data_IF_715559980975
#
_entry.id   IF_715559980975
#
_cell.length_a   1.000
_cell.length_b   1.000
_cell.length_c   1.000
_cell.angle_alpha   90.00
_cell.angle_beta   90.00
_cell.angle_gamma   90.00
#
_symmetry.space_group_name_H-M   'P 1'
#
loop_
_entity.id
_entity.type
_entity.pdbx_description
1 polymer ?
#
# COMPACT_ATOMS: atom_id res chain seq x y z
N UNK A 1 -42.48 8.10 -16.02
CA UNK A 1 -40.43 8.29 -15.79
C UNK A 1 -39.81 7.80 -15.33
N UNK A 2 -38.95 7.04 -16.60
CA UNK A 2 -37.74 5.87 -16.31
C UNK A 2 -36.84 6.89 -15.94
N UNK A 3 -35.81 6.70 -14.79
CA UNK A 3 -34.82 7.38 -14.32
C UNK A 3 -33.51 6.68 -14.92
N UNK A 4 -32.82 7.21 -15.11
CA UNK A 4 -31.53 6.95 -15.65
C UNK A 4 -30.60 5.59 -14.58
N UNK A 5 -30.55 4.51 -15.51
CA UNK A 5 -29.90 3.29 -14.51
C UNK A 5 -28.12 3.33 -15.00
N UNK A 6 -27.49 3.43 -13.64
CA UNK A 6 -26.36 3.70 -13.68
C UNK A 6 -25.68 1.88 -14.02
N UNK A 7 -24.23 2.39 -14.58
CA UNK A 7 -23.79 0.69 -14.98
C UNK A 7 -23.14 -0.06 -13.79
N UNK A 8 -23.52 -1.11 -14.12
CA UNK A 8 -23.26 -2.16 -12.88
C UNK A 8 -21.81 -2.50 -12.89
N UNK A 9 -21.08 -2.24 -12.35
CA UNK A 9 -19.85 -3.08 -12.26
C UNK A 9 -20.11 -4.71 -11.86
N UNK A 10 -18.90 -5.16 -12.12
CA UNK A 10 -18.75 -6.45 -11.44
C UNK A 10 -17.54 -6.28 -10.23
N UNK A 11 -17.10 -4.99 -9.97
CA UNK A 11 -16.12 -5.24 -8.55
C UNK A 11 -16.70 -5.38 -7.08
N UNK A 12 -16.16 -5.93 -6.64
CA UNK A 12 -16.79 -5.59 -5.47
C UNK A 12 -16.40 -4.24 -4.77
N UNK A 13 -17.07 -3.60 -3.81
CA UNK A 13 -17.33 -2.21 -3.18
C UNK A 13 -15.96 -2.42 -1.99
N UNK A 14 -15.09 -1.53 -2.12
CA UNK A 14 -13.42 -1.94 -1.16
C UNK A 14 -14.16 -1.47 0.40
N UNK A 15 -13.81 -2.32 1.29
CA UNK A 15 -14.53 -2.41 2.60
C UNK A 15 -13.04 -2.13 3.58
N UNK A 16 -12.87 -0.84 4.32
CA UNK A 16 -11.61 -0.13 4.56
C UNK A 16 -11.41 -1.39 5.95
N UNK A 17 -10.31 -0.92 6.86
CA UNK A 17 -10.08 -1.45 7.85
C UNK A 17 -10.91 -0.96 9.14
N UNK A 18 -12.37 -1.57 9.91
CA UNK A 18 -12.92 -1.11 10.92
C UNK A 18 -11.99 0.11 11.84
N UNK A 19 -12.67 1.45 11.77
CA UNK A 19 -12.80 2.04 12.91
C UNK A 19 -13.65 2.24 14.48
N UNK A 20 -14.98 1.38 14.23
CA UNK A 20 -15.54 0.87 15.56
C UNK A 20 -16.08 -0.50 14.67
N UNK A 21 -16.32 -1.21 16.17
CA UNK A 21 -16.75 -2.61 16.07
C UNK A 21 -17.94 -2.34 17.59
N UNK A 22 -18.88 -2.36 16.90
CA UNK A 22 -19.80 -2.61 18.17
C UNK A 22 -20.07 -1.21 18.72
N UNK A 23 -21.01 -1.03 20.08
CA UNK A 23 -20.74 0.18 20.98
C UNK A 23 -19.90 -0.02 21.88
N UNK A 24 -18.01 -0.01 21.34
CA UNK A 24 -17.09 -0.24 21.82
C UNK A 24 -16.49 1.21 22.05
N UNK A 25 -16.31 1.50 23.76
CA UNK A 25 -15.56 3.46 23.39
C UNK A 25 -14.18 3.00 23.04
N UNK A 26 -14.11 4.32 22.68
CA UNK A 26 -12.50 4.59 22.52
C UNK A 26 -11.64 3.74 22.04
N UNK A 27 -12.33 2.82 20.50
CA UNK A 27 -11.31 1.77 20.55
C UNK A 27 -10.33 2.30 19.56
N UNK A 28 -8.89 1.25 20.10
CA UNK A 28 -7.54 1.16 19.83
C UNK A 28 -7.66 0.28 18.04
N UNK A 29 -7.16 1.27 17.29
CA UNK A 29 -7.25 0.77 15.34
C UNK A 29 -6.27 0.75 14.86
N UNK A 30 -6.02 -0.79 14.90
CA UNK A 30 -5.27 -1.94 14.95
C UNK A 30 -4.88 -2.22 12.69
N UNK A 31 -5.74 -1.68 12.46
CA UNK A 31 -7.07 -2.61 10.92
C UNK A 31 -6.27 -2.07 9.65
N UNK A 32 -5.59 -0.44 9.58
CA UNK A 32 -5.48 0.53 8.29
C UNK A 32 -3.88 0.59 8.11
N UNK A 33 -3.10 0.17 8.58
CA UNK A 33 -1.63 0.37 8.91
C UNK A 33 -1.15 2.04 8.39
N UNK A 34 -1.66 2.38 9.44
CA UNK A 34 -1.31 3.44 9.85
C UNK A 34 -0.06 3.91 10.33
N UNK A 35 0.80 5.03 10.51
CA UNK A 35 2.05 5.11 10.79
C UNK A 35 1.81 5.03 12.47
N UNK A 36 2.66 4.85 13.35
CA UNK A 36 2.86 4.35 14.53
C UNK A 36 2.73 5.83 15.54
N UNK A 37 3.48 6.54 14.76
CA UNK A 37 4.41 7.82 15.07
C UNK A 37 4.02 9.45 14.80
N UNK A 38 2.55 8.78 13.82
CA UNK A 38 1.97 10.13 12.86
C UNK A 38 3.38 10.25 11.71
N UNK A 39 2.82 11.88 11.63
CA UNK A 39 3.39 12.68 10.90
C UNK A 39 4.93 13.37 11.71
N UNK A 40 5.61 13.74 10.74
CA UNK A 40 6.65 14.69 11.34
C UNK A 40 6.12 16.17 11.83
N UNK A 41 7.17 16.64 12.95
CA UNK A 41 6.63 17.91 13.67
C UNK A 41 6.65 19.12 12.39
N UNK A 42 7.38 18.91 11.33
CA UNK A 42 7.86 19.53 10.53
C UNK A 42 6.67 19.73 8.94
N UNK A 43 6.10 18.73 8.94
CA UNK A 43 5.40 18.61 8.10
C UNK A 43 3.87 18.95 8.68
N UNK A 44 3.37 19.00 9.87
CA UNK A 44 2.96 19.50 10.46
C UNK A 44 2.66 20.93 10.43
N UNK A 45 3.94 21.50 10.83
CA UNK A 45 3.92 22.96 10.48
C UNK A 45 3.91 23.45 9.68
N UNK A 46 4.67 22.86 8.35
CA UNK A 46 4.34 23.17 6.94
C UNK A 46 2.21 22.83 6.59
N UNK A 47 1.86 21.56 7.19
CA UNK A 47 0.89 21.80 7.19
C UNK A 47 -0.23 23.15 7.61
N UNK A 48 0.45 23.82 8.74
CA UNK A 48 -0.36 24.75 9.51
C UNK A 48 0.17 26.57 8.84
N UNK A 49 1.56 26.36 8.21
CA UNK A 49 1.57 27.52 7.73
C UNK A 49 0.62 27.63 6.58
N UNK A 50 0.15 26.79 5.62
CA UNK A 50 -0.60 27.18 4.58
C UNK A 50 -2.07 26.92 4.79
N UNK A 51 -2.44 26.88 6.22
CA UNK A 51 -3.92 26.22 6.02
C UNK A 51 -4.67 27.67 6.06
N UNK A 52 -4.14 29.02 6.42
CA UNK A 52 -5.19 30.27 5.93
C UNK A 52 -5.33 30.22 4.65
N UNK A 53 -4.43 29.79 3.51
CA UNK A 53 -4.56 30.17 2.03
C UNK A 53 -4.96 28.98 1.25
N UNK A 54 -6.08 27.94 1.96
CA UNK A 54 -6.66 27.57 1.37
C UNK A 54 -7.94 28.13 0.19
N UNK A 55 -7.97 28.91 0.05
CA UNK A 55 -8.73 29.78 -0.72
C UNK A 55 -7.72 30.04 -2.27
N UNK A 56 -6.87 29.83 -2.44
CA UNK A 56 -6.31 29.74 -3.59
C UNK A 56 -5.99 28.46 -4.52
N UNK A 57 -5.90 28.21 -5.20
CA UNK A 57 -5.74 26.79 -5.87
C UNK A 57 -3.81 26.54 -5.93
N UNK A 58 -3.79 25.33 -6.02
CA UNK A 58 -2.61 24.51 -5.69
C UNK A 58 -1.39 24.51 -6.94
N UNK A 59 -0.71 24.61 -7.11
CA UNK A 59 0.56 24.06 -8.11
C UNK A 59 -0.35 23.08 -9.18
N UNK A 60 -0.79 22.83 -10.35
CA UNK A 60 -1.24 22.55 -11.04
C UNK A 60 -0.47 21.19 -11.43
N UNK A 61 0.97 20.56 -11.69
CA UNK A 61 1.77 19.72 -11.96
C UNK A 61 2.61 19.95 -10.76
N UNK A 62 2.27 20.15 -9.18
CA UNK A 62 2.93 19.95 -7.42
C UNK A 62 4.23 20.20 -7.73
N UNK A 63 4.84 21.30 -8.72
CA UNK A 63 6.21 21.16 -8.78
C UNK A 63 7.06 21.09 -7.57
N UNK A 64 7.05 21.58 -6.77
CA UNK A 64 7.61 22.06 -5.34
C UNK A 64 7.88 20.57 -4.86
N UNK A 65 6.79 19.68 -4.99
CA UNK A 65 6.68 18.39 -4.42
C UNK A 65 8.45 17.07 -4.98
N UNK A 66 7.59 17.33 -6.50
CA UNK A 66 8.42 16.51 -7.85
C UNK A 66 10.10 16.74 -7.36
N UNK A 67 10.47 18.22 -7.23
CA UNK A 67 11.60 18.70 -7.58
C UNK A 67 12.37 17.96 -6.24
N UNK A 68 11.61 18.11 -4.67
CA UNK A 68 11.80 17.50 -3.49
C UNK A 68 12.31 16.36 -3.58
N UNK A 69 11.13 14.99 -4.35
CA UNK A 69 11.23 13.98 -4.62
C UNK A 69 12.48 13.81 -5.39
N UNK A 70 13.15 14.78 -6.66
CA UNK A 70 13.69 14.41 -7.42
C UNK A 70 15.06 14.16 -7.04
N UNK A 71 15.53 15.62 -6.07
CA UNK A 71 16.50 15.00 -5.51
C UNK A 71 16.82 14.38 -4.49
N UNK A 72 15.77 13.50 -3.51
CA UNK A 72 15.95 12.93 -2.65
C UNK A 72 16.58 11.48 -3.14
N UNK A 73 15.80 10.99 -4.35
CA UNK A 73 16.10 10.02 -5.20
C UNK A 73 17.03 9.86 -6.32
N UNK A 74 17.11 10.71 -6.51
CA UNK A 74 18.18 11.23 -7.94
C UNK A 74 17.90 11.06 -9.05
N UNK A 75 16.47 11.11 -9.51
CA UNK A 75 15.46 10.96 -10.90
C UNK A 75 15.48 12.34 -11.25
N UNK A 76 14.85 11.80 -12.65
CA UNK A 76 14.35 13.29 -13.29
C UNK A 76 12.68 13.45 -12.87
N UNK A 77 12.65 15.06 -12.33
CA UNK A 77 11.43 15.10 -12.18
C UNK A 77 10.33 15.13 -12.84
N UNK A 78 10.49 15.64 -14.36
CA UNK A 78 9.70 15.19 -15.19
C UNK A 78 9.01 14.00 -15.53
N UNK A 79 9.41 12.98 -14.91
CA UNK A 79 8.81 11.87 -14.71
C UNK A 79 8.14 11.15 -13.50
N UNK A 80 8.16 12.54 -12.62
CA UNK A 80 6.91 11.92 -11.69
C UNK A 80 6.04 12.66 -12.06
N UNK A 81 4.34 12.44 -11.36
CA UNK A 81 3.31 12.22 -11.69
C UNK A 81 2.89 11.97 -9.67
N UNK A 82 2.36 13.25 -9.15
CA UNK A 82 1.69 13.49 -7.98
C UNK A 82 0.27 12.71 -7.65
N UNK A 83 -0.36 12.44 -7.09
CA UNK A 83 -1.62 11.87 -6.83
C UNK A 83 -2.40 11.99 -5.47
N UNK A 84 -3.70 11.84 -5.61
CA UNK A 84 -4.47 11.68 -3.85
C UNK A 84 -4.70 10.40 -3.43
N UNK A 85 -3.01 9.95 -3.30
CA UNK A 85 -3.04 8.65 -2.67
C UNK A 85 -2.07 7.97 -4.20
N UNK A 86 -1.25 6.50 -4.17
CA UNK A 86 -1.32 5.98 -4.74
C UNK A 86 -2.59 5.65 -5.41
N UNK A 87 -2.98 5.48 -5.13
CA UNK A 87 -4.62 4.83 -5.64
C UNK A 87 -5.01 5.65 -6.76
N UNK A 88 -4.84 7.06 -7.03
CA UNK A 88 -5.20 7.74 -8.01
C UNK A 88 -4.17 7.37 -8.90
N UNK A 89 -3.13 7.42 -8.66
CA UNK A 89 -2.15 6.59 -9.96
C UNK A 89 -2.27 5.62 -11.07
N UNK A 90 -2.93 4.27 -9.74
CA UNK A 90 -3.61 3.12 -10.25
C UNK A 90 -4.83 3.31 -10.87
N UNK A 91 -5.82 3.96 -10.67
CA UNK A 91 -6.81 4.51 -11.51
C UNK A 91 -6.38 4.74 -12.47
N UNK A 92 -5.54 6.25 -12.99
CA UNK A 92 -4.72 7.06 -14.43
C UNK A 92 -4.60 5.67 -14.99
N UNK A 93 -3.64 5.03 -14.48
CA UNK A 93 -2.75 3.67 -15.40
C UNK A 93 -3.73 2.89 -15.78
N UNK A 94 -5.22 2.34 -15.23
CA UNK A 94 -5.98 1.54 -15.65
C UNK A 94 -6.89 2.51 -16.63
N UNK A 95 -6.97 3.58 -16.33
CA UNK A 95 -7.47 4.38 -17.16
C UNK A 95 -6.75 5.02 -18.41
N UNK A 96 -5.43 4.53 -18.80
CA UNK A 96 -4.62 4.90 -20.15
C UNK A 96 -4.28 3.53 -20.54
N UNK A 97 -4.04 2.33 -20.09
CA UNK A 97 -3.97 1.50 -20.34
C UNK A 97 -4.85 0.11 -20.98
N UNK A 98 -5.75 0.52 -20.36
CA UNK A 98 -7.04 -0.73 -20.45
C UNK A 98 -8.15 -0.14 -21.48
N UNK A 99 -8.50 -0.82 -22.27
CA UNK A 99 -9.81 -1.29 -23.21
C UNK A 99 -10.54 -2.57 -22.46
N UNK A 100 -11.98 -2.27 -22.71
CA UNK A 100 -12.71 -3.88 -22.70
C UNK A 100 -12.71 -4.74 -22.81
N UNK A 101 -12.25 -6.09 -22.08
CA UNK A 101 -11.76 -7.02 -22.60
C UNK A 101 -10.12 -7.41 -22.60
N UNK A 102 -9.61 -5.90 -21.94
CA UNK A 102 -7.89 -6.34 -22.05
C UNK A 102 -8.05 -7.16 -20.60
N UNK A 103 -6.71 -7.77 -20.82
CA UNK A 103 -6.72 -8.41 -19.13
C UNK A 103 -5.48 -7.83 -18.16
N UNK A 104 -5.81 -7.81 -17.14
CA UNK A 104 -4.66 -7.32 -16.03
C UNK A 104 -4.39 -8.14 -15.07
N UNK A 105 -2.86 -8.92 -15.04
CA UNK A 105 -2.32 -9.92 -14.00
C UNK A 105 -2.33 -9.35 -12.62
N UNK A 106 -2.37 -9.54 -11.50
CA UNK A 106 -2.69 -9.64 -10.53
C UNK A 106 -2.49 -10.64 -9.36
N UNK A 107 -1.34 -10.66 -8.54
CA UNK A 107 -1.45 -11.66 -7.45
C UNK A 107 -2.61 -12.09 -6.56
N UNK A 108 -2.73 -13.57 -6.49
CA UNK A 108 -4.02 -14.01 -5.96
C UNK A 108 -4.76 -13.07 -4.09
N UNK A 109 -3.06 -12.89 -3.49
CA UNK A 109 -3.83 -11.84 -2.39
C UNK A 109 -3.19 -10.40 -2.54
N UNK A 110 -3.08 -10.16 -4.00
CA UNK A 110 -2.45 -8.51 -3.66
C UNK A 110 -3.51 -7.55 -3.55
N UNK A 111 -2.71 -6.30 -3.71
CA UNK A 111 -3.74 -5.59 -2.74
C UNK A 111 -4.99 -5.25 -3.33
N UNK A 112 -6.36 -5.65 -3.12
CA UNK A 112 -7.44 -5.04 -3.23
C UNK A 112 -8.02 -4.35 -4.65
N UNK A 113 -7.31 -3.10 -4.51
CA UNK A 113 -7.78 -2.08 -5.34
C UNK A 113 -7.17 -2.26 -6.20
N UNK A 114 -6.46 -2.66 -7.13
CA UNK A 114 -5.62 -3.02 -8.10
C UNK A 114 -6.74 -4.30 -9.18
N UNK A 115 -7.68 -4.78 -8.37
CA UNK A 115 -8.72 -5.37 -8.98
C UNK A 115 -9.84 -4.33 -9.49
N UNK A 116 -9.97 -3.59 -8.03
CA UNK A 116 -11.11 -2.57 -8.20
C UNK A 116 -11.02 -1.96 -8.92
N UNK A 117 -9.82 -0.86 -9.65
CA UNK A 117 -9.61 0.27 -10.99
C UNK A 117 -9.69 -1.00 -12.33
N UNK A 118 -9.10 -2.01 -12.10
CA UNK A 118 -9.10 -2.59 -13.46
C UNK A 118 -10.71 -2.89 -14.27
N UNK A 119 -11.87 -3.56 -13.22
CA UNK A 119 -12.80 -3.59 -13.36
C UNK A 119 -13.79 -2.59 -13.16
N UNK A 120 -13.11 -1.05 -13.23
CA UNK A 120 -13.66 0.25 -13.88
C UNK A 120 -13.94 0.13 -15.26
N UNK A 121 -12.58 -0.20 -15.11
CA UNK A 121 -12.53 -0.26 -17.05
C UNK A 121 -13.10 -1.12 -17.37
N UNK A 122 -13.68 -2.44 -17.29
CA UNK A 122 -13.79 -3.16 -17.74
C UNK A 122 -13.18 -4.59 -18.42
N UNK A 123 -11.93 -4.47 -17.70
CA UNK A 123 -10.75 -5.48 -17.90
C UNK A 123 -10.56 -6.65 -17.33
N UNK A 124 -10.43 -7.66 -17.47
CA UNK A 124 -10.61 -8.94 -17.00
C UNK A 124 -9.27 -8.97 -15.91
N UNK A 125 -9.47 -9.25 -14.92
CA UNK A 125 -8.65 -9.39 -13.50
C UNK A 125 -7.92 -11.08 -13.44
N UNK A 126 -6.95 -11.00 -13.50
CA UNK A 126 -6.52 -12.61 -13.96
C UNK A 126 -5.76 -12.80 -12.61
N UNK A 127 -5.78 -13.68 -11.85
CA UNK A 127 -5.29 -13.91 -10.35
C UNK A 127 -3.82 -14.89 -10.58
N UNK A 128 -2.45 -14.70 -10.68
CA UNK A 128 -1.83 -15.45 -10.27
C UNK A 128 -1.67 -15.91 -9.24
N UNK A 129 -1.57 -16.86 -8.70
CA UNK A 129 -1.29 -17.96 -7.83
C UNK A 129 -0.34 -17.79 -6.86
N UNK A 130 -0.29 -16.91 -5.74
CA UNK A 130 0.54 -17.27 -4.95
C UNK A 130 1.00 -18.68 -3.78
N UNK A 131 2.43 -18.75 -3.35
CA UNK A 131 3.03 -20.04 -2.90
C UNK A 131 3.00 -19.51 -1.49
N UNK A 132 2.76 -20.23 -0.42
CA UNK A 132 3.41 -19.54 0.91
C UNK A 132 3.10 -18.44 0.95
N UNK A 133 1.64 -17.34 0.58
CA UNK A 133 1.83 -16.49 0.49
C UNK A 133 2.31 -14.93 -0.19
N UNK A 134 3.49 -15.80 -1.09
CA UNK A 134 4.58 -15.04 -1.94
C UNK A 134 4.02 -15.16 -3.21
N UNK A 135 4.08 -14.17 -3.86
CA UNK A 135 3.91 -14.08 -5.57
C UNK A 135 5.27 -15.00 -6.01
N UNK A 136 4.60 -15.51 -6.98
CA UNK A 136 5.69 -16.13 -7.90
C UNK A 136 5.84 -15.90 -8.89
N UNK A 137 6.52 -16.06 -9.76
CA UNK A 137 7.16 -15.11 -10.75
C UNK A 137 6.36 -16.05 -11.82
N UNK A 138 7.08 -17.32 -11.73
CA UNK A 138 6.40 -18.38 -12.93
C UNK A 138 4.78 -18.59 -12.93
N UNK A 139 4.21 -18.46 -11.76
CA UNK A 139 2.59 -18.55 -11.56
C UNK A 139 2.08 -17.38 -12.67
N UNK A 140 2.68 -15.82 -12.61
CA UNK A 140 2.74 -15.04 -13.11
C UNK A 140 2.37 -14.80 -14.50
N UNK A 141 4.14 -15.62 -15.13
CA UNK A 141 3.97 -15.47 -16.70
C UNK A 141 3.45 -16.67 -17.46
N UNK A 142 2.56 -17.24 -16.63
CA UNK A 142 1.86 -18.52 -16.89
C UNK A 142 0.60 -17.95 -17.50
N UNK A 143 0.32 -16.41 -16.72
CA UNK A 143 -1.34 -15.89 -16.74
C UNK A 143 -1.23 -15.46 -18.29
N UNK A 144 0.07 -14.83 -18.93
CA UNK A 144 0.36 -14.06 -19.66
C UNK A 144 -0.35 -14.05 -20.89
N UNK A 145 -1.09 -13.50 -21.57
CA UNK A 145 -1.57 -13.95 -22.53
C UNK A 145 -1.38 -12.48 -23.81
N UNK A 146 -2.20 -12.79 -25.04
CA UNK A 146 -1.94 -11.02 -25.75
C UNK A 146 -2.54 -10.07 -25.58
N UNK A 147 -3.86 -10.30 -24.50
CA UNK A 147 -4.88 -9.56 -23.88
C UNK A 147 -3.73 -8.71 -22.57
N UNK A 148 -2.93 -9.27 -22.13
CA UNK A 148 -2.48 -8.81 -21.36
C UNK A 148 -2.14 -7.38 -21.03
N UNK A 149 -2.28 -6.40 -20.60
CA UNK A 149 -1.48 -4.99 -20.71
C UNK A 149 -1.01 -4.54 -19.38
N UNK A 150 -1.80 -4.91 -18.01
CA UNK A 150 -0.69 -4.51 -17.22
C UNK A 150 -0.63 -6.05 -16.25
N UNK A 151 0.44 -5.96 -15.07
CA UNK A 151 0.84 -6.57 -14.28
C UNK A 151 1.32 -5.73 -12.74
N UNK A 152 0.22 -5.59 -11.76
CA UNK A 152 0.56 -5.16 -10.82
C UNK A 152 1.41 -6.31 -10.00
N UNK A 153 2.31 -5.24 -9.27
CA UNK A 153 3.27 -6.20 -8.30
C UNK A 153 3.31 -4.87 -6.94
N UNK A 154 2.96 -5.70 -5.24
CA UNK A 154 2.83 -4.71 -4.87
C UNK A 154 4.39 -5.91 -3.87
N UNK A 155 5.64 -4.86 -3.52
CA UNK A 155 6.46 -5.16 -3.01
C UNK A 155 7.26 -4.58 -1.70
N UNK A 156 7.13 -4.50 -0.74
CA UNK A 156 6.68 -6.05 0.02
C UNK A 156 4.96 -5.54 -0.33
N UNK A 157 4.14 -6.80 -0.17
CA UNK A 157 3.28 -7.11 -0.59
C UNK A 157 1.72 -6.86 0.56
N UNK A 158 0.95 -6.13 0.78
CA UNK A 158 -0.06 -5.92 1.80
C UNK A 158 -1.11 -6.93 0.81
N UNK A 159 -1.67 -7.63 1.53
CA UNK A 159 -1.62 -7.97 2.98
C UNK A 159 -0.84 -9.08 3.53
N UNK A 160 -0.23 -9.84 2.83
CA UNK A 160 0.78 -10.96 3.32
C UNK A 160 1.93 -10.93 3.71
N UNK A 161 3.09 -9.31 3.77
CA UNK A 161 3.92 -9.17 4.16
C UNK A 161 4.98 -9.83 3.78
N UNK A 162 4.84 -10.54 2.64
CA UNK A 162 5.55 -10.99 2.05
C UNK A 162 6.42 -10.55 1.05
N UNK A 163 7.65 -11.00 0.03
CA UNK A 163 8.26 -9.74 -1.00
C UNK A 163 8.80 -10.96 -2.33
N UNK A 164 9.26 -10.06 -3.18
CA UNK A 164 10.41 -10.64 -4.38
C UNK A 164 10.97 -9.98 -4.04
N UNK A 165 12.47 -11.15 -4.25
CA UNK A 165 13.76 -10.45 -3.93
C UNK A 165 14.24 -9.61 -5.29
N UNK A 166 15.07 -8.49 -5.38
CA UNK A 166 15.88 -7.92 -6.63
C UNK A 166 16.02 -9.15 -7.64
N UNK A 167 16.08 -10.16 -7.34
CA UNK A 167 16.66 -11.03 -8.68
C UNK A 167 15.28 -11.06 -9.22
N UNK A 168 14.30 -11.75 -8.33
CA UNK A 168 12.90 -12.34 -8.59
C UNK A 168 12.26 -11.25 -9.42
N UNK A 169 12.47 -9.60 -8.81
CA UNK A 169 11.92 -8.99 -9.71
C UNK A 169 12.07 -8.70 -11.20
N UNK A 170 13.86 -8.40 -11.14
CA UNK A 170 14.39 -8.36 -12.73
C UNK A 170 13.93 -9.56 -13.11
N UNK A 171 14.22 -10.75 -12.87
CA UNK A 171 13.49 -12.11 -13.95
C UNK A 171 12.36 -11.79 -14.38
N UNK A 172 11.02 -11.31 -13.48
CA UNK A 172 10.14 -10.74 -14.09
C UNK A 172 9.77 -10.28 -14.60
N UNK A 173 10.64 -8.75 -14.73
CA UNK A 173 10.50 -8.15 -15.80
C UNK A 173 10.82 -8.39 -17.23
N UNK A 174 12.39 -9.31 -17.09
CA UNK A 174 12.99 -9.76 -18.21
C UNK A 174 12.29 -10.41 -18.92
N UNK A 175 11.18 -11.49 -18.39
CA UNK A 175 10.26 -12.43 -19.12
C UNK A 175 9.31 -11.79 -19.56
N UNK A 176 8.63 -10.48 -19.01
CA UNK A 176 7.44 -9.78 -19.18
C UNK A 176 7.63 -9.61 -21.18
N UNK A 177 6.56 -9.30 -21.73
CA UNK A 177 7.00 -9.00 -23.06
C UNK A 177 7.10 -7.10 -22.97
N UNK A 178 7.47 -6.68 -23.68
CA UNK A 178 7.92 -5.56 -23.64
C UNK A 178 6.70 -4.75 -23.65
N UNK A 179 5.37 -4.41 -24.41
CA UNK A 179 4.42 -3.95 -24.31
C UNK A 179 3.62 -4.16 -23.18
N UNK A 180 4.15 -4.47 -22.12
CA UNK A 180 2.87 -5.34 -20.92
C UNK A 180 3.89 -4.18 -19.62
N UNK A 181 2.73 -3.50 -19.02
CA UNK A 181 3.15 -2.76 -18.30
C UNK A 181 3.20 -3.27 -17.03
N UNK A 182 4.54 -2.88 -16.34
CA UNK A 182 4.98 -3.36 -15.03
C UNK A 182 4.68 -2.54 -13.95
N UNK A 183 3.57 -2.52 -13.12
CA UNK A 183 3.46 -1.77 -11.92
C UNK A 183 3.69 -1.97 -10.48
N UNK A 184 5.01 -1.55 -10.47
CA UNK A 184 5.83 -1.88 -8.91
C UNK A 184 5.14 -0.97 -7.56
N UNK A 185 4.24 -1.00 -6.98
CA UNK A 185 4.16 -0.47 -5.32
C UNK A 185 4.80 -0.84 -4.58
N UNK A 186 5.97 0.17 -4.36
CA UNK A 186 6.40 0.40 -3.34
C UNK A 186 5.73 0.66 -1.53
N UNK A 187 4.49 0.77 -1.52
CA UNK A 187 4.13 1.50 -0.64
C UNK A 187 4.75 0.95 0.99
N UNK A 188 5.42 0.10 1.25
CA UNK A 188 5.94 -0.25 2.40
C UNK A 188 7.67 -0.69 2.18
N UNK A 189 8.40 0.23 1.16
CA UNK A 189 9.58 -0.25 1.16
C UNK A 189 11.04 -0.20 1.95
N UNK A 190 10.29 0.92 2.43
CA UNK A 190 11.24 1.75 4.38
C UNK A 190 11.46 0.74 4.86
N UNK A 191 10.44 0.36 5.11
CA UNK A 191 9.98 -0.83 6.07
C UNK A 191 11.17 -1.84 6.08
N UNK A 192 11.54 -2.55 5.08
CA UNK A 192 12.47 -3.40 5.03
C UNK A 192 13.75 -3.61 4.81
N UNK A 193 15.04 -4.01 4.96
CA UNK A 193 16.22 -4.13 5.23
C UNK A 193 16.43 -5.56 5.28
N UNK A 194 16.91 -5.81 3.88
CA UNK A 194 17.27 -7.28 3.70
C UNK A 194 18.37 -7.04 2.47
N UNK A 195 19.65 -7.77 2.50
CA UNK A 195 20.62 -8.04 1.35
C UNK A 195 19.71 -8.41 0.14
N UNK A 196 18.94 -8.97 0.09
CA UNK A 196 17.88 -9.66 -1.57
C UNK A 196 16.61 -8.54 -1.61
N UNK A 197 16.62 -7.78 -1.30
CA UNK A 197 15.48 -7.07 -1.40
C UNK A 197 16.13 -5.46 -2.10
N UNK A 198 15.43 -4.79 -3.09
CA UNK A 198 15.75 -3.12 -3.61
C UNK A 198 14.61 -2.75 -4.01
N UNK A 199 14.38 -1.52 -3.69
CA UNK A 199 13.13 -1.33 -4.37
C UNK A 199 12.80 -0.79 -5.43
N UNK A 200 11.73 -0.71 -5.76
CA UNK A 200 11.66 -1.00 -7.46
C UNK A 200 11.86 0.47 -8.11
N UNK A 201 12.00 1.53 -7.62
CA UNK A 201 12.60 2.75 -8.25
C UNK A 201 13.91 2.62 -8.41
N UNK A 202 14.79 1.81 -7.47
CA UNK A 202 16.32 1.56 -7.96
C UNK A 202 16.57 0.75 -8.69
N UNK A 203 15.87 -0.57 -8.73
CA UNK A 203 15.50 -1.60 -9.95
C UNK A 203 15.57 -0.67 -11.12
N UNK A 204 14.22 -0.36 -11.26
CA UNK A 204 13.94 -0.14 -12.43
C UNK A 204 13.70 1.36 -13.22
N UNK A 205 14.34 2.39 -12.37
CA UNK A 205 13.67 3.79 -12.86
C UNK A 205 14.37 4.39 -14.14
N UNK A 206 15.47 3.20 -14.96
CA UNK A 206 15.58 3.44 -16.49
C UNK A 206 15.14 2.58 -17.33
N UNK A 207 13.91 1.84 -16.67
CA UNK A 207 13.14 1.46 -17.90
C UNK A 207 11.78 2.35 -17.97
N UNK A 208 11.20 2.06 -19.51
CA UNK A 208 10.24 2.69 -19.97
C UNK A 208 9.07 1.68 -19.75
N UNK A 209 8.83 0.79 -19.80
CA UNK A 209 7.68 0.13 -19.53
C UNK A 209 7.63 -0.65 -17.71
N UNK A 210 7.85 -0.09 -17.10
CA UNK A 210 7.97 -0.22 -15.72
C UNK A 210 7.12 1.43 -15.05
N UNK A 211 6.38 1.20 -14.20
CA UNK A 211 5.77 2.45 -13.39
C UNK A 211 6.20 1.93 -11.94
N UNK A 212 7.09 2.39 -10.95
CA UNK A 212 6.61 2.68 -10.04
C UNK A 212 5.99 3.48 -8.86
N UNK A 213 5.35 2.76 -8.13
CA UNK A 213 4.02 3.64 -7.01
C UNK A 213 4.91 4.12 -5.66
N UNK A 214 4.18 5.07 -4.70
CA UNK A 214 4.61 5.20 -3.56
C UNK A 214 3.80 6.23 -2.98
N UNK A 215 3.94 6.35 -1.76
CA UNK A 215 2.71 6.70 -0.62
C UNK A 215 3.70 7.38 0.14
N UNK A 216 2.71 8.50 0.91
CA UNK A 216 2.91 9.07 2.11
C UNK A 216 2.29 8.41 3.25
N UNK A 217 1.46 8.03 2.96
CA UNK A 217 0.20 7.18 3.88
C UNK A 217 0.40 6.21 4.76
N UNK A 218 2.02 6.03 4.58
CA UNK A 218 2.74 4.84 5.63
C UNK A 218 4.16 5.19 6.18
N UNK A 219 4.75 5.42 5.55
CA UNK A 219 6.29 6.08 6.81
C UNK A 219 5.96 6.65 6.94
N UNK A 220 6.07 7.77 6.19
CA UNK A 220 5.28 9.79 6.51
C UNK A 220 3.94 9.83 7.65
N UNK A 221 3.75 9.00 7.49
CA UNK A 221 2.37 9.38 8.61
C UNK A 221 1.40 10.20 7.78
N UNK A 222 1.16 10.55 6.71
CA UNK A 222 0.01 11.36 5.74
C UNK A 222 -1.28 10.79 5.39
N UNK A 223 -1.53 9.63 5.82
CA UNK A 223 -2.78 8.43 5.73
C UNK A 223 -3.76 9.27 5.37
N UNK A 224 -4.48 10.60 6.17
CA UNK A 224 -5.36 11.58 6.29
C UNK A 224 -5.26 12.46 5.12
N UNK A 225 -4.44 13.15 4.54
CA UNK A 225 -3.59 14.05 3.57
C UNK A 225 -3.56 13.32 1.72
N UNK A 226 -3.98 12.02 1.85
CA UNK A 226 -4.07 11.26 0.21
C UNK A 226 -3.19 12.10 -0.15
N UNK A 227 -1.83 11.64 -0.27
CA UNK A 227 -0.63 12.15 -1.20
C UNK A 227 0.23 10.89 -1.68
N UNK A 228 0.28 10.75 -2.68
CA UNK A 228 1.24 9.44 -3.35
C UNK A 228 1.75 10.30 -5.02
N UNK A 229 2.84 9.25 -5.18
CA UNK A 229 3.45 9.83 -6.21
C UNK A 229 3.74 8.45 -7.63
N UNK A 230 3.42 8.38 -8.79
CA UNK A 230 4.42 7.81 -9.68
C UNK A 230 5.79 7.95 -10.08
N UNK A 231 6.36 7.23 -10.50
CA UNK A 231 8.15 7.09 -11.58
C UNK A 231 7.79 6.43 -12.55
N UNK A 232 7.71 6.79 -13.72
CA UNK A 232 7.66 6.31 -15.16
C UNK A 232 8.67 6.91 -16.38
N UNK A 233 8.48 6.29 -17.56
CA UNK A 233 8.80 6.98 -18.73
C UNK A 233 8.05 8.27 -18.95
N UNK A 234 9.15 9.03 -19.31
CA UNK A 234 8.40 10.65 -19.80
C UNK A 234 6.94 10.77 -20.49
N UNK A 235 6.99 9.64 -21.32
CA UNK A 235 5.46 9.35 -22.55
C UNK A 235 4.27 8.60 -21.50
N UNK A 236 5.10 7.72 -20.17
CA UNK A 236 3.79 7.62 -19.76
C UNK A 236 3.43 8.68 -19.06
N UNK A 237 4.19 9.21 -17.88
CA UNK A 237 4.02 10.68 -17.14
C UNK A 237 3.01 11.70 -17.83
N UNK A 238 3.59 11.97 -19.07
CA UNK A 238 2.94 13.49 -20.24
C UNK A 238 1.75 12.35 -20.35
N UNK A 239 1.27 11.38 -20.59
CA UNK A 239 -0.28 10.90 -20.84
C UNK A 239 -1.00 10.98 -19.79
N UNK A 240 -0.50 10.62 -18.84
CA UNK A 240 -1.06 10.99 -17.26
C UNK A 240 -1.08 12.29 -17.08
N UNK A 241 -0.79 12.89 -17.16
CA UNK A 241 -0.81 14.30 -17.14
C UNK A 241 -1.93 15.08 -18.51
N UNK A 242 -2.54 14.01 -19.17
CA UNK A 242 -3.39 14.48 -19.99
C UNK A 242 -4.87 14.49 -19.39
N UNK A 243 -4.95 13.24 -18.46
CA UNK A 243 -5.95 12.78 -18.12
C UNK A 243 -6.08 13.09 -16.42
N UNK A 244 -4.85 13.32 -15.96
CA UNK A 244 -5.14 13.75 -14.76
C UNK A 244 -6.16 14.52 -14.28
N UNK A 245 -7.20 14.97 -12.99
CA UNK A 245 -8.12 15.89 -12.41
C UNK A 245 -6.77 17.27 -12.61
N UNK A 246 -7.78 18.05 -12.81
CA UNK A 246 -6.56 19.54 -12.32
C UNK A 246 -6.96 19.95 -10.98
N UNK A 247 -5.58 20.47 -10.51
CA UNK A 247 -5.26 20.69 -9.16
C UNK A 247 -5.91 19.45 -8.41
N UNK A 248 -5.42 18.25 -8.19
CA UNK A 248 -5.68 16.96 -7.85
C UNK A 248 -5.17 16.40 -6.55
N UNK A 249 -3.42 17.90 -6.28
CA UNK A 249 -3.28 17.85 -5.09
C UNK A 249 -3.55 18.61 -4.19
N UNK A 250 -4.04 18.52 -3.21
CA UNK A 250 -4.62 20.21 -2.44
C UNK A 250 -2.90 20.70 -1.96
N UNK A 251 -3.05 22.28 -1.56
CA UNK A 251 -1.98 23.30 -1.33
C UNK A 251 -1.15 22.66 0.20
N UNK A 252 -2.10 22.29 0.83
CA UNK A 252 -1.52 22.38 2.23
C UNK A 252 -0.77 20.92 2.39
N UNK A 253 -1.43 19.94 1.75
CA UNK A 253 -0.88 18.58 1.33
C UNK A 253 0.53 18.97 0.77
N UNK A 254 0.45 19.64 -0.25
CA UNK A 254 1.99 19.60 -1.18
C UNK A 254 2.72 19.93 -0.01
N UNK A 255 2.81 21.40 0.81
CA UNK A 255 3.43 21.95 1.87
C UNK A 255 3.68 20.33 2.78
N UNK A 256 3.01 19.93 3.24
CA UNK A 256 3.06 18.56 4.53
C UNK A 256 4.06 17.80 3.55
N UNK A 257 3.76 17.26 2.62
CA UNK A 257 4.75 16.16 1.66
C UNK A 257 5.97 16.56 1.49
N UNK A 258 6.36 17.81 0.67
CA UNK A 258 7.43 18.47 1.06
C UNK A 258 8.32 18.27 2.12
N UNK A 259 8.23 19.26 3.14
CA UNK A 259 8.69 18.86 4.40
C UNK A 259 8.85 17.31 4.98
N UNK A 260 7.98 16.60 5.16
CA UNK A 260 7.75 14.95 5.22
C UNK A 260 9.09 14.45 4.91
N UNK A 261 9.28 14.43 3.12
CA UNK A 261 10.02 14.04 2.26
C UNK A 261 11.84 14.52 2.86
N UNK A 262 11.79 15.91 3.31
CA UNK A 262 12.80 16.79 3.99
C UNK A 262 13.69 15.92 5.35
N UNK A 263 12.61 15.88 6.15
CA UNK A 263 12.65 15.01 7.76
C UNK A 263 13.42 14.01 7.72
N UNK A 264 14.89 13.41 7.01
CA UNK A 264 15.13 12.44 7.15
C UNK A 264 15.33 11.65 8.75
N UNK A 265 15.61 12.46 10.04
CA UNK A 265 15.76 12.10 11.15
C UNK A 265 14.15 11.48 11.79
N UNK A 266 13.15 11.75 11.19
CA UNK A 266 11.91 11.44 11.65
C UNK A 266 11.64 10.33 10.26
N UNK A 267 12.07 10.30 9.57
CA UNK A 267 12.09 8.85 8.87
C UNK A 267 12.71 7.82 9.58
N UNK A 268 14.08 7.93 9.96
CA UNK A 268 14.63 7.18 11.06
C UNK A 268 14.21 6.79 11.84
N UNK A 269 14.11 7.50 13.13
CA UNK A 269 12.92 7.12 14.17
C UNK A 269 11.89 6.60 13.63
N UNK A 270 11.14 6.68 12.79
CA UNK A 270 9.86 5.95 12.38
C UNK A 270 10.32 4.10 11.81
N UNK A 271 11.47 4.00 11.07
CA UNK A 271 12.01 3.10 10.72
C UNK A 271 11.92 2.08 12.14
N UNK A 272 12.97 2.82 12.78
CA UNK A 272 13.68 2.27 14.04
C UNK A 272 12.69 1.70 14.90
N UNK A 273 11.24 2.49 15.12
CA UNK A 273 10.31 2.20 15.74
C UNK A 273 9.67 1.29 15.69
N UNK A 274 9.41 1.24 14.29
CA UNK A 274 8.81 0.10 13.57
C UNK A 274 9.56 -1.42 14.03
N UNK A 275 11.11 -1.53 13.49
CA UNK A 275 11.75 -2.18 13.41
C UNK A 275 11.82 -2.83 14.96
N UNK A 276 11.55 -2.06 16.17
CA UNK A 276 11.43 -2.38 17.66
C UNK A 276 10.02 -3.45 18.01
N UNK A 277 9.65 -2.23 17.50
CA UNK A 277 8.18 -3.19 17.95
C UNK A 277 7.93 -4.77 17.05
N UNK A 278 8.39 -4.16 15.74
CA UNK A 278 7.91 -5.66 15.09
C UNK A 278 8.68 -6.60 15.50
N UNK A 279 9.94 -6.64 16.07
CA UNK A 279 10.71 -7.73 16.80
C UNK A 279 9.80 -7.95 18.06
N UNK A 280 9.42 -7.29 18.98
CA UNK A 280 9.13 -7.78 20.10
C UNK A 280 7.63 -8.42 19.98
N UNK A 281 6.66 -7.90 18.70
CA UNK A 281 5.52 -8.80 18.97
C UNK A 281 5.70 -9.89 17.86
N UNK A 282 6.53 -10.46 17.13
CA UNK A 282 6.88 -11.61 16.50
C UNK A 282 7.28 -12.28 17.55
N UNK A 283 8.40 -11.72 18.33
CA UNK A 283 9.22 -13.19 19.40
C UNK A 283 7.77 -13.48 20.85
N UNK A 284 6.59 -12.21 20.63
CA UNK A 284 5.26 -13.05 21.68
C UNK A 284 4.37 -14.19 20.53
N UNK A 285 4.59 -13.78 19.24
CA UNK A 285 3.84 -14.95 18.16
C UNK A 285 4.43 -15.89 18.52
N UNK A 286 5.62 -16.18 17.71
CA UNK A 286 6.71 -17.16 18.07
C UNK A 286 6.59 -17.88 19.39
N UNK A 287 6.61 -17.32 20.76
CA UNK A 287 6.27 -18.11 22.19
C UNK A 287 5.38 -19.01 21.63
N UNK A 288 3.93 -18.33 21.38
CA UNK A 288 2.88 -18.87 21.04
C UNK A 288 2.38 -20.19 20.05
N UNK A 289 3.61 -20.50 19.16
CA UNK A 289 3.49 -21.07 17.99
C UNK A 289 2.47 -20.21 17.54
N UNK A 290 2.35 -18.98 17.04
CA UNK A 290 1.02 -18.57 15.87
C UNK A 290 1.97 -18.26 14.77
N UNK A 291 1.64 -18.59 13.53
CA UNK A 291 2.52 -18.09 12.39
C UNK A 291 1.97 -16.69 12.26
N UNK A 292 3.27 -16.03 11.48
CA UNK A 292 3.13 -14.60 10.74
C UNK A 292 4.05 -14.03 10.07
N UNK A 293 3.72 -13.43 9.13
CA UNK A 293 4.94 -13.24 8.19
C UNK A 293 6.08 -12.36 9.13
N UNK A 294 7.32 -12.53 8.41
CA UNK A 294 8.35 -12.26 9.14
C UNK A 294 8.55 -10.40 8.22
N UNK A 295 8.98 -9.50 9.62
CA UNK A 295 8.96 -8.43 9.86
C UNK A 295 9.61 -7.37 8.49
N UNK A 296 8.52 -7.31 7.64
CA UNK A 296 9.02 -6.51 6.69
C UNK A 296 8.33 -5.63 6.26
N UNK A 297 7.33 -5.05 6.74
CA UNK A 297 6.48 -3.85 6.87
C UNK A 297 5.44 -3.27 7.89
N UNK A 298 4.81 -2.48 8.08
CA UNK A 298 4.47 -2.02 9.37
C UNK A 298 3.10 -2.72 10.22
N UNK A 299 3.21 -3.72 9.77
CA UNK A 299 1.94 -4.80 10.01
C UNK A 299 2.20 -6.27 9.76
N UNK A 300 1.79 -7.08 10.33
CA UNK A 300 1.39 -8.71 10.30
C UNK A 300 0.31 -9.51 9.88
N UNK A 301 0.48 -10.18 8.98
CA UNK A 301 -0.59 -11.31 8.71
C UNK A 301 -0.49 -12.59 9.66
N UNK A 302 -0.80 -12.71 10.15
CA UNK A 302 -1.55 -13.61 11.71
C UNK A 302 -1.80 -14.67 11.32
N UNK A 303 -1.89 -16.18 11.20
CA UNK A 303 -2.47 -17.27 10.97
C UNK A 303 -2.90 -17.90 12.23
N UNK A 304 -4.07 -17.81 12.45
CA UNK A 304 -4.47 -18.41 13.67
C UNK A 304 -5.15 -20.42 13.60
N UNK A 305 -4.92 -20.83 12.38
CA UNK A 305 -5.31 -22.17 11.32
C UNK A 305 -5.30 -23.05 12.63
N UNK A 306 -4.01 -23.13 13.73
CA UNK A 306 -3.43 -23.99 14.27
C UNK A 306 -3.60 -23.93 15.12
N UNK A 307 -4.44 -22.98 16.40
CA UNK A 307 -4.65 -22.40 17.44
C UNK A 307 -5.94 -23.45 17.57
N UNK A 308 -6.66 -23.38 18.69
CA UNK A 308 -7.43 -24.08 19.26
C UNK A 308 -9.01 -23.19 18.74
N UNK A 309 -8.61 -21.91 18.95
CA UNK A 309 -9.30 -20.64 18.86
C UNK A 309 -9.39 -19.90 16.95
N UNK A 310 -11.05 -19.97 16.91
CA UNK A 310 -10.47 -19.55 15.69
C UNK A 310 -10.42 -18.03 15.53
N UNK A 311 -9.97 -17.58 14.18
CA UNK A 311 -9.43 -15.96 14.15
C UNK A 311 -10.39 -14.87 14.22
N UNK A 312 -12.01 -15.44 14.32
CA UNK A 312 -12.88 -14.73 14.42
C UNK A 312 -13.37 -14.48 15.84
N UNK A 313 -13.41 -15.54 16.87
CA UNK A 313 -13.53 -15.67 18.19
C UNK A 313 -12.33 -14.61 18.82
N UNK A 314 -10.94 -14.77 18.21
CA UNK A 314 -9.87 -13.69 18.64
C UNK A 314 -9.95 -12.56 18.34
N UNK A 315 -10.76 -12.24 16.97
CA UNK A 315 -11.14 -11.14 16.82
C UNK A 315 -12.15 -10.28 17.87
N UNK A 316 -12.90 -11.18 18.00
CA UNK A 316 -14.15 -10.72 19.00
C UNK A 316 -13.50 -10.69 20.67
N UNK A 317 -12.78 -11.57 21.32
CA UNK A 317 -11.68 -11.21 22.44
C UNK A 317 -11.07 -9.83 22.16
N UNK A 318 -10.53 -9.88 20.92
CA UNK A 318 -9.34 -8.66 20.89
C UNK A 318 -10.35 -7.04 20.99
N UNK A 319 -11.34 -7.45 20.30
CA UNK A 319 -12.25 -6.26 20.42
C UNK A 319 -13.25 -5.73 21.58
N UNK A 320 -13.27 -7.08 21.97
CA UNK A 320 -13.70 -6.84 24.15
C UNK A 320 -12.99 -5.89 24.54
N UNK A 321 -11.60 -5.96 23.93
CA UNK A 321 -10.83 -5.22 25.03
C UNK A 321 -9.96 -3.90 24.04
N UNK A 322 -11.08 -3.37 23.11
CA UNK A 322 -10.29 -2.46 22.36
C UNK A 322 -9.75 -2.38 21.07
N UNK A 323 -9.15 -3.39 21.05
CA UNK A 323 -8.10 -3.80 19.73
C UNK A 323 -9.22 -4.35 18.32
N UNK A 324 -9.05 -3.11 17.50
CA UNK A 324 -9.43 -3.70 16.23
C UNK A 324 -8.44 -3.63 15.20
N UNK A 325 -8.35 -5.48 15.08
CA UNK A 325 -7.79 -5.76 14.43
C UNK A 325 -8.17 -6.38 12.63
N UNK A 326 -7.38 -5.70 11.69
CA UNK A 326 -7.75 -6.40 9.83
C UNK A 326 -8.60 -7.75 10.00
N UNK A 327 -9.51 -8.01 9.73
CA UNK A 327 -10.50 -9.38 8.98
C UNK A 327 -9.96 -9.71 7.59
N UNK A 328 -9.35 -10.81 7.55
CA UNK A 328 -8.92 -10.88 5.61
C UNK A 328 -10.12 -11.55 4.92
N UNK A 329 -11.44 -11.72 5.32
CA UNK A 329 -12.26 -11.89 4.33
C UNK A 329 -12.35 -11.12 2.99
N UNK A 330 -11.87 -10.41 2.71
CA UNK A 330 -12.03 -9.64 1.30
C UNK A 330 -10.92 -10.13 0.59
N UNK A 331 -9.85 -10.43 1.43
CA UNK A 331 -8.83 -11.58 0.48
C UNK A 331 -9.42 -12.99 0.69
N UNK A 332 -9.97 -13.49 1.34
CA UNK A 332 -10.47 -14.78 1.08
C UNK A 332 -8.91 -16.02 1.73
N UNK A 333 -8.47 -15.04 2.81
CA UNK A 333 -7.79 -15.99 3.49
C UNK A 333 -8.31 -16.19 4.79
N UNK A 334 -8.37 -17.50 5.38
CA UNK A 334 -8.95 -17.82 6.08
C UNK A 334 -7.98 -17.95 7.43
N UNK A 335 -8.84 -17.99 8.55
CA UNK A 335 -8.11 -18.48 9.82
C UNK A 335 -6.90 -16.96 9.75
N UNK A 336 -7.16 -15.58 9.48
CA UNK A 336 -6.22 -14.56 9.74
C UNK A 336 -6.69 -13.26 9.93
N UNK A 337 -5.86 -12.86 11.00
CA UNK A 337 -6.02 -11.33 10.45
C UNK A 337 -4.80 -10.68 10.84
N UNK A 338 -4.70 -9.42 10.05
CA UNK A 338 -4.07 -8.44 9.76
C UNK A 338 -3.67 -7.51 11.11
N UNK A 339 -2.53 -7.18 11.78
CA UNK A 339 -1.92 -6.52 13.09
C UNK A 339 -1.30 -5.61 12.63
N UNK A 340 -1.61 -3.92 12.31
CA UNK A 340 -0.99 -2.98 12.76
C UNK A 340 0.08 -2.78 13.54
N UNK A 341 1.00 -2.30 13.19
CA UNK A 341 1.98 -1.98 14.24
C UNK A 341 2.02 -0.71 14.75
N UNK A 342 0.88 -0.51 15.74
CA UNK A 342 0.94 0.70 16.90
C UNK A 342 1.84 1.81 17.60
N UNK A 343 1.07 3.04 18.23
CA UNK A 343 1.96 3.32 19.36
C UNK A 343 2.63 2.02 20.55
N UNK A 344 3.04 2.41 21.32
CA UNK A 344 3.20 1.65 22.60
C UNK A 344 2.64 1.20 23.09
N UNK A 345 1.85 2.02 23.68
CA UNK A 345 0.72 1.37 24.60
C UNK A 345 -0.51 0.45 23.45
N UNK A 346 -0.59 0.66 22.77
CA UNK A 346 -1.47 -0.28 21.74
C UNK A 346 -0.76 -1.55 21.63
N UNK A 347 1.33 -1.61 21.12
CA UNK A 347 1.17 -3.22 20.92
C UNK A 347 1.10 -3.74 22.30
N UNK A 348 1.89 -2.81 23.26
CA UNK A 348 1.43 -3.48 24.68
C UNK A 348 0.86 -4.03 25.02
N UNK A 349 -0.42 -3.67 25.12
CA UNK A 349 -1.72 -4.15 25.41
C UNK A 349 -2.18 -5.15 24.37
N UNK A 350 -1.80 -4.95 22.88
CA UNK A 350 -1.70 -6.37 22.12
C UNK A 350 -1.29 -7.60 22.63
N UNK A 351 -0.12 -7.64 23.26
CA UNK A 351 0.58 -8.36 23.61
C UNK A 351 0.49 -9.32 25.10
N UNK A 352 -0.07 -8.40 25.71
CA UNK A 352 -1.05 -8.85 27.02
C UNK A 352 -2.47 -9.53 26.62
N UNK A 353 -3.00 -8.75 25.87
CA UNK A 353 -4.45 -9.60 25.51
C UNK A 353 -4.17 -10.86 24.70
N UNK A 354 -3.50 -11.16 24.04
CA UNK A 354 -2.99 -12.10 23.17
C UNK A 354 -2.47 -13.36 23.98
N UNK A 355 -1.73 -13.02 24.71
CA UNK A 355 -1.32 -13.90 26.22
C UNK A 355 -2.49 -14.61 26.65
N UNK A 356 -3.29 -13.46 27.00
CA UNK A 356 -4.36 -13.99 28.06
C UNK A 356 -5.44 -14.65 26.98
N UNK A 357 -5.75 -14.50 26.06
CA UNK A 357 -6.81 -15.26 25.03
C UNK A 357 -6.09 -16.57 24.71
N UNK A 358 -4.85 -16.52 24.81
CA UNK A 358 -4.26 -18.28 24.07
C UNK A 358 -3.97 -19.25 25.57
N UNK A 359 -3.67 -18.77 26.36
CA UNK A 359 -4.15 -19.79 28.11
C UNK A 359 -5.00 -20.21 28.43
#
# INVERSE_FOLDING_TARGET
MTLPKPIKFRAERYIGGLSQFKKIDNPIKLSANESALGPSPKAIQAFENDKNKIFKYPESDSNSLREVLAEKFNIDSKRIICGSGSDQIFDLTCHLFLEPGDEVIVTEFGFIMYRIYASHHKAKVVLAKEKNFKASVDEILEKVTNKTKIVFIANPNNPTGTYLSKDEMLNLRKRLKSNILMVVDDAYFEFLNSDDFTSGLELFKDFSNVLVTRTFSKIYGLAGLRLGWGYSSKEIIDAMYQIKPPFNVNRVVLAAGVEAIKDKEWIKKAIEYNTLWSKKIFSVLKKYNIKANEPTTNFFLINFGETKISSDEIFEKLASKRLILRKMTQYKIPNTLRLTIGNKEANEHFMQSIRSILK
#
